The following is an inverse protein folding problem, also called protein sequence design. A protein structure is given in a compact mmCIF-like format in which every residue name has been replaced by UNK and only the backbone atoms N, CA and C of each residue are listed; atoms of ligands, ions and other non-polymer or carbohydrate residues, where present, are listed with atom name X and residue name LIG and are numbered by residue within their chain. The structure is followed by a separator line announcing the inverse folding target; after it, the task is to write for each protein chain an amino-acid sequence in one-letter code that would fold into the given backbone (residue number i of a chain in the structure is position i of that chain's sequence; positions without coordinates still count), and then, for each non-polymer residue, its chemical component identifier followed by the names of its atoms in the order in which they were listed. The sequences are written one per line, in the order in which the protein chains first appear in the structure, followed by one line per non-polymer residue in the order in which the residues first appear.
data_IF_967139814169
#
_entry.id   IF_967139814169
#
_cell.length_a   1.000
_cell.length_b   1.000
_cell.length_c   1.000
_cell.angle_alpha   90.00
_cell.angle_beta   90.00
_cell.angle_gamma   90.00
#
_symmetry.space_group_name_H-M   'P 1'
#
loop_
_entity.id
_entity.type
_entity.pdbx_description
1 polymer ?
#
# COMPACT_ATOMS: atom_id res chain seq x y z
N UNK A 1 10.49 -18.24 0.78
CA UNK A 1 9.78 -17.55 2.30
C UNK A 1 8.58 -17.80 2.77
N UNK A 2 8.21 -17.88 4.31
CA UNK A 2 6.67 -18.10 4.77
C UNK A 2 6.39 -16.52 4.58
N UNK A 3 5.74 -15.91 3.83
CA UNK A 3 5.07 -14.77 3.83
C UNK A 3 4.15 -14.83 5.10
N UNK A 4 5.25 -13.42 5.31
CA UNK A 4 4.65 -12.86 7.29
C UNK A 4 3.82 -11.37 7.06
N UNK A 5 2.17 -11.66 6.97
CA UNK A 5 1.76 -10.15 7.12
C UNK A 5 2.40 -8.81 8.69
N UNK A 6 3.01 -8.05 7.91
CA UNK A 6 3.52 -6.85 8.80
C UNK A 6 2.67 -5.96 9.06
N UNK A 7 2.32 -5.39 10.46
CA UNK A 7 1.70 -4.32 10.77
C UNK A 7 2.31 -3.13 9.81
N UNK A 8 1.37 -2.46 9.60
CA UNK A 8 1.48 -1.33 8.73
C UNK A 8 2.43 -0.23 9.49
N UNK A 9 3.28 0.14 9.33
CA UNK A 9 3.97 1.50 9.63
C UNK A 9 3.66 3.02 9.60
N UNK A 10 3.46 3.08 10.28
CA UNK A 10 2.51 4.48 10.94
C UNK A 10 3.67 5.39 11.56
N UNK A 11 4.12 6.64 10.98
CA UNK A 11 4.34 7.76 10.99
C UNK A 11 3.99 8.72 11.72
N UNK A 12 4.50 9.96 12.72
CA UNK A 12 3.72 11.05 13.32
C UNK A 12 3.83 12.26 12.00
N UNK A 13 5.18 11.76 11.27
CA UNK A 13 5.22 12.99 10.14
C UNK A 13 4.08 13.11 9.28
N UNK A 14 4.08 11.45 8.44
CA UNK A 14 2.80 11.24 7.86
C UNK A 14 1.89 11.72 8.29
N UNK A 15 1.46 11.26 9.56
CA UNK A 15 -0.22 12.16 10.01
C UNK A 15 -0.58 13.13 9.98
N UNK A 16 0.35 13.71 9.79
CA UNK A 16 0.64 15.65 10.33
C UNK A 16 0.05 15.63 8.64
N UNK A 17 0.73 15.38 7.68
CA UNK A 17 0.52 15.28 6.45
C UNK A 17 -1.21 15.52 6.46
N UNK A 18 -2.14 16.21 5.26
CA UNK A 18 -2.85 16.27 4.93
C UNK A 18 -3.44 15.15 4.24
N UNK A 19 -4.76 14.71 5.05
CA UNK A 19 -5.74 13.70 5.09
C UNK A 19 -6.23 13.30 3.37
N UNK A 20 -5.57 12.13 3.01
CA UNK A 20 -5.82 11.78 1.10
C UNK A 20 -5.15 12.40 0.36
N UNK A 21 -4.23 13.40 0.64
CA UNK A 21 -3.20 14.29 -0.22
C UNK A 21 -2.56 13.26 -1.03
N UNK A 22 -2.12 13.74 -2.50
CA UNK A 22 -1.00 12.40 -3.01
C UNK A 22 0.38 12.44 -2.37
N UNK A 23 0.77 13.67 -1.40
CA UNK A 23 2.04 13.81 -0.68
C UNK A 23 2.27 12.40 0.37
N UNK A 24 0.72 12.39 1.18
CA UNK A 24 0.64 11.85 2.41
C UNK A 24 0.50 9.86 1.65
N UNK A 25 0.27 10.17 1.00
CA UNK A 25 -0.20 8.36 -0.06
C UNK A 25 1.33 8.02 -0.40
N UNK A 26 1.97 8.69 -0.65
CA UNK A 26 3.26 8.44 -1.35
C UNK A 26 4.26 7.83 -0.23
N UNK A 27 4.15 9.23 0.76
CA UNK A 27 5.37 8.64 1.96
C UNK A 27 4.39 7.54 2.61
N UNK A 28 3.13 7.38 3.28
CA UNK A 28 2.51 6.20 3.43
C UNK A 28 2.88 4.74 2.78
N UNK A 29 3.11 4.88 1.59
CA UNK A 29 3.03 3.72 0.28
C UNK A 29 4.25 3.61 0.52
N UNK A 30 5.71 4.54 0.47
CA UNK A 30 7.37 4.49 0.57
C UNK A 30 7.86 3.98 2.22
N UNK A 31 6.85 4.35 3.12
CA UNK A 31 7.28 3.76 4.41
C UNK A 31 6.92 2.31 4.70
N UNK A 32 6.28 1.92 3.59
CA UNK A 32 5.79 -0.17 3.92
C UNK A 32 5.83 -0.38 2.76
N UNK A 33 7.45 0.11 1.79
CA UNK A 33 7.97 -0.82 0.68
C UNK A 33 8.25 -2.10 1.18
N UNK A 34 8.44 -3.24 0.70
CA UNK A 34 8.82 -4.45 0.98
C UNK A 34 7.99 -5.16 1.72
N UNK A 35 6.90 -4.73 2.27
CA UNK A 35 5.75 -5.37 3.26
C UNK A 35 4.57 -5.97 2.58
N UNK A 36 4.19 -7.20 3.16
CA UNK A 36 2.69 -7.40 3.36
C UNK A 36 1.95 -7.11 4.06
N UNK A 37 1.11 -6.21 3.78
CA UNK A 37 0.45 -5.56 4.77
C UNK A 37 -1.01 -5.36 4.12
N UNK A 38 -1.92 -5.28 5.22
CA UNK A 38 -3.90 -5.29 4.95
C UNK A 38 -4.14 -3.66 4.41
N UNK A 39 -4.70 -3.56 3.20
CA UNK A 39 -5.08 -1.93 2.48
C UNK A 39 -5.67 -2.07 3.48
N UNK A 40 -7.26 -1.93 3.71
CA UNK A 40 -8.02 -1.49 4.78
C UNK A 40 -6.97 -0.58 5.91
N UNK A 41 -5.92 -1.15 6.62
CA UNK A 41 -4.95 -0.39 7.92
C UNK A 41 -3.96 0.49 6.99
N UNK A 42 -3.43 0.16 5.66
CA UNK A 42 -2.93 1.46 4.85
C UNK A 42 -3.46 2.45 4.38
N UNK A 43 -4.80 2.59 3.91
CA UNK A 43 -5.62 3.13 3.94
C UNK A 43 -6.12 4.31 4.88
N UNK A 44 -6.44 3.47 5.84
CA UNK A 44 -6.62 4.46 7.29
C UNK A 44 -4.94 5.35 7.17
N UNK A 45 -3.69 4.75 7.13
CA UNK A 45 -2.69 5.83 7.47
C UNK A 45 -2.54 7.27 6.32
N UNK A 46 -3.17 6.41 5.46
CA UNK A 46 -2.84 7.86 4.19
C UNK A 46 -4.40 8.69 4.26
N UNK A 47 -5.42 8.47 5.16
CA UNK A 47 -6.44 8.87 5.67
C UNK A 47 -7.77 8.76 4.60
N UNK A 48 -7.85 7.59 3.98
CA UNK A 48 -8.35 7.24 2.65
C UNK A 48 -9.41 5.85 3.11
N UNK A 49 -10.74 6.26 2.79
CA UNK A 49 -11.29 5.02 2.82
C UNK A 49 -11.74 3.86 2.14
N UNK A 50 -11.90 2.68 2.33
CA UNK A 50 -11.97 1.61 1.54
C UNK A 50 -12.64 1.99 -0.31
N UNK A 51 -13.68 2.85 -0.16
CA UNK A 51 -14.26 3.51 -1.43
C UNK A 51 -12.94 4.41 -2.04
N UNK A 52 -12.21 5.11 -1.44
CA UNK A 52 -11.40 5.75 -2.15
C UNK A 52 -9.61 5.03 -2.52
N UNK A 53 -9.88 3.42 -2.56
CA UNK A 53 -8.84 3.28 -3.06
C UNK A 53 -7.95 3.26 -3.82
N UNK A 54 -9.42 3.46 -5.37
CA UNK A 54 -8.52 3.84 -6.44
C UNK A 54 -7.65 5.52 -6.25
N UNK A 55 -7.97 6.40 -5.35
CA UNK A 55 -7.26 7.52 -4.83
C UNK A 55 -5.30 7.15 -4.32
N UNK A 56 -5.65 6.35 -3.59
CA UNK A 56 -4.60 5.45 -3.77
C UNK A 56 -3.67 5.32 -5.06
N UNK A 57 -4.34 4.38 -5.85
CA UNK A 57 -3.96 3.95 -7.14
C UNK A 57 -3.22 4.89 -7.51
N UNK A 58 -4.55 6.04 -8.25
CA UNK A 58 -4.25 7.60 -9.12
C UNK A 58 -2.67 7.76 -8.53
N UNK A 59 -2.56 8.22 -7.23
CA UNK A 59 -1.62 8.96 -6.42
C UNK A 59 -0.29 8.05 -6.79
N UNK A 60 -0.26 6.88 -7.47
CA UNK A 60 0.86 5.82 -6.90
C UNK A 60 1.60 5.96 -8.17
N UNK A 61 0.40 6.59 -9.58
CA UNK A 61 0.54 5.93 -10.82
C UNK A 61 1.56 6.12 -11.58
N UNK A 62 1.86 7.51 -11.43
CA UNK A 62 3.37 8.37 -11.31
C UNK A 62 4.67 7.84 -10.77
N UNK A 63 4.47 7.18 -9.93
CA UNK A 63 5.50 6.30 -9.06
C UNK A 63 6.63 5.37 -9.58
N UNK A 64 7.79 5.27 -8.77
CA UNK A 64 8.18 3.37 -9.15
C UNK A 64 7.39 2.54 -8.08
N UNK A 65 6.25 2.78 -7.24
CA UNK A 65 6.11 1.87 -6.65
C UNK A 65 4.95 1.17 -7.37
N UNK A 66 4.83 -0.02 -7.41
CA UNK A 66 3.79 -0.94 -7.36
C UNK A 66 3.06 -1.91 -6.38
N UNK A 67 1.89 -1.81 -6.79
CA UNK A 67 1.18 -2.19 -5.67
C UNK A 67 0.62 -4.17 -6.42
N UNK A 68 0.75 -4.94 -5.54
CA UNK A 68 0.63 -6.83 -5.46
C UNK A 68 -0.72 -6.67 -5.08
N UNK A 69 -1.90 -7.13 -5.59
CA UNK A 69 -3.19 -7.71 -4.49
C UNK A 69 -2.68 -9.31 -4.55
N UNK A 70 -2.76 -9.56 -3.04
CA UNK A 70 -2.59 -11.24 -3.14
C UNK A 70 -3.59 -11.53 -3.08
N UNK A 71 -3.23 -13.26 -3.51
CA UNK A 71 -4.49 -14.31 -3.91
C UNK A 71 -5.09 -14.87 -2.13
N UNK A 72 -4.87 -14.09 -1.01
CA UNK A 72 -5.72 -14.50 -0.20
C UNK A 72 -6.85 -14.46 0.19
N UNK A 73 -7.80 -15.26 0.14
CA UNK A 73 -9.38 -15.29 0.03
C UNK A 73 -9.75 -14.68 1.19
N UNK A 74 -9.09 -14.44 2.66
CA UNK A 74 -9.72 -14.02 3.67
C UNK A 74 -9.21 -12.58 3.67
N UNK A 75 -8.13 -12.18 3.25
CA UNK A 75 -7.80 -10.67 3.83
C UNK A 75 -7.31 -9.91 2.15
N UNK A 76 -7.94 -8.71 3.00
CA UNK A 76 -7.30 -7.65 2.15
C UNK A 76 -5.90 -6.86 2.00
N UNK A 77 -4.71 -8.28 1.72
CA UNK A 77 -3.22 -8.31 1.94
C UNK A 77 -2.75 -7.47 0.40
N UNK A 78 -1.87 -6.54 0.64
CA UNK A 78 -1.42 -5.73 -0.21
C UNK A 78 0.37 -6.30 -0.26
N UNK A 79 0.92 -6.54 -1.61
CA UNK A 79 2.06 -5.81 -1.15
C UNK A 79 2.78 -4.99 -2.24
N UNK A 80 3.67 -4.11 -1.13
CA UNK A 80 4.31 -2.54 -1.82
C UNK A 80 5.35 -2.94 -2.35
N UNK A 81 6.05 -2.60 -3.35
CA UNK A 81 7.42 -2.84 -3.85
C UNK A 81 7.81 -1.88 -5.17
N UNK A 82 9.02 -1.90 -5.36
CA UNK A 82 9.49 -1.02 -6.46
C UNK A 82 10.58 -2.08 -7.22
N UNK A 83 10.26 -2.84 -6.74
CA UNK A 83 10.25 -4.25 -8.17
C UNK A 83 9.16 -4.41 -9.05
N UNK A 84 9.35 -4.76 -10.47
CA UNK A 84 8.18 -5.12 -11.29
C UNK A 84 7.86 -6.92 -10.91
N UNK A 85 8.59 -7.53 -10.34
CA UNK A 85 8.73 -8.96 -10.00
C UNK A 85 8.45 -9.36 -8.76
N UNK A 86 7.26 -9.81 -8.01
CA UNK A 86 6.66 -10.31 -7.06
C UNK A 86 7.04 -11.64 -7.34
N UNK A 87 7.74 -12.50 -6.03
CA UNK A 87 8.08 -13.46 -6.09
C UNK A 87 6.73 -15.07 -5.50
N UNK A 88 5.68 -14.35 -5.69
CA UNK A 88 4.44 -14.87 -4.64
C UNK A 88 3.45 -14.77 -5.94
N UNK A 89 2.50 -15.32 -5.97
CA UNK A 89 0.99 -15.23 -7.11
C UNK A 89 0.37 -13.94 -6.77
N UNK A 90 0.20 -13.19 -7.04
CA UNK A 90 -0.58 -11.95 -7.17
C UNK A 90 -1.41 -11.12 -8.23
N UNK A 91 -2.60 -10.17 -8.08
CA UNK A 91 -2.69 -9.87 -8.87
C UNK A 91 -2.23 -8.18 -9.39
N UNK A 92 -1.08 -7.91 -10.28
CA UNK A 92 -0.32 -6.78 -10.23
C UNK A 92 -1.42 -5.90 -10.79
N UNK A 93 -0.94 -4.31 -10.08
CA UNK A 93 -2.23 -3.00 -10.51
C UNK A 93 -1.31 -2.34 -11.63
N UNK A 94 -0.17 -2.45 -12.20
CA UNK A 94 0.76 -1.44 -12.96
C UNK A 94 2.25 -2.10 -13.38
#
# INVERSE_FOLDING_TARGET
MTMRVKAVLRDTEILQMEAGSKARVIAAAKKNIDRVVNLLSLLKVMGLSFGERCVMLDALKDSKIHVWLLNDAQQHLIYIGEKNELEEQGYHWQ
#
